data_IF_438528024852
#
_entry.id   IF_438528024852
#
_cell.length_a   1.000
_cell.length_b   1.000
_cell.length_c   1.000
_cell.angle_alpha   90.00
_cell.angle_beta   90.00
_cell.angle_gamma   90.00
#
_symmetry.space_group_name_H-M   'P 1'
#
loop_
_entity.id
_entity.type
_entity.pdbx_description
1 polymer ?
#
# COMPACT_ATOMS: atom_id res chain seq x y z
N UNK A 1 -3.85 13.41 8.28
CA UNK A 1 -5.24 13.40 7.72
C UNK A 1 -6.18 12.77 8.19
N UNK A 2 -7.44 12.93 7.26
CA UNK A 2 -8.97 12.01 7.83
C UNK A 2 -8.85 11.26 7.03
N UNK A 3 -8.88 9.83 7.79
CA UNK A 3 -8.89 8.64 6.62
C UNK A 3 -10.35 8.58 5.99
N UNK A 4 -10.52 7.86 4.88
CA UNK A 4 -11.65 7.16 4.41
C UNK A 4 -12.45 6.24 5.57
N UNK A 5 -13.49 6.73 5.23
CA UNK A 5 -14.12 6.14 6.20
C UNK A 5 -15.78 5.66 5.57
N UNK A 6 -15.94 4.48 5.19
CA UNK A 6 -17.69 4.19 5.04
C UNK A 6 -18.29 3.65 6.10
N UNK A 7 -19.67 4.08 6.21
CA UNK A 7 -20.49 3.81 6.96
C UNK A 7 -21.96 3.47 6.59
N UNK A 8 -22.45 2.62 7.31
CA UNK A 8 -23.95 2.22 7.04
C UNK A 8 -24.98 2.57 8.49
N UNK A 9 -25.74 2.57 8.40
CA UNK A 9 -27.12 1.72 9.69
C UNK A 9 -27.92 1.30 8.61
N UNK A 10 -27.68 -0.13 9.38
CA UNK A 10 -29.04 -0.77 8.86
C UNK A 10 -30.40 -0.78 9.39
N UNK A 11 -31.41 -0.81 8.74
CA UNK A 11 -32.68 -0.67 9.19
C UNK A 11 -33.31 -1.43 10.52
N UNK A 12 -32.55 -2.50 10.25
CA UNK A 12 -32.86 -3.76 11.01
C UNK A 12 -32.31 -4.73 11.22
N UNK A 13 -32.13 -5.14 12.24
CA UNK A 13 -31.02 -6.60 13.01
C UNK A 13 -31.16 -8.19 12.20
N UNK A 14 -30.24 -8.30 11.48
CA UNK A 14 -29.95 -9.77 10.62
C UNK A 14 -29.48 -10.73 11.66
N UNK A 15 -28.68 -11.70 10.98
CA UNK A 15 -28.25 -12.48 12.05
C UNK A 15 -27.16 -12.41 12.95
N UNK A 16 -27.15 -12.19 14.06
CA UNK A 16 -26.20 -11.67 14.99
C UNK A 16 -24.87 -12.67 15.56
N UNK A 17 -25.19 -13.75 15.75
CA UNK A 17 -24.63 -15.32 15.99
C UNK A 17 -24.22 -16.08 14.77
N UNK A 18 -24.23 -15.70 13.84
CA UNK A 18 -23.92 -16.84 12.94
C UNK A 18 -23.54 -15.36 11.35
N UNK A 19 -22.00 -15.40 10.96
CA UNK A 19 -21.79 -14.47 9.97
C UNK A 19 -20.20 -15.02 9.87
N UNK A 20 -19.87 -14.07 8.29
CA UNK A 20 -18.41 -14.43 7.80
C UNK A 20 -18.53 -12.83 7.12
N UNK A 21 -17.22 -12.51 7.84
CA UNK A 21 -16.59 -11.23 7.18
C UNK A 21 -15.36 -11.47 6.27
N UNK A 22 -15.27 -11.13 5.42
CA UNK A 22 -13.99 -11.61 4.49
C UNK A 22 -13.50 -10.11 3.71
N UNK A 23 -12.30 -9.97 3.91
CA UNK A 23 -11.92 -8.79 3.42
C UNK A 23 -10.10 -9.02 3.26
N UNK A 24 -9.72 -8.43 1.72
CA UNK A 24 -8.48 -8.65 1.39
C UNK A 24 -7.63 -7.15 1.70
N UNK A 25 -6.58 -6.72 2.69
CA UNK A 25 -5.96 -5.73 2.79
C UNK A 25 -4.52 -5.83 3.25
N UNK A 26 -4.46 -4.75 2.80
CA UNK A 26 -2.23 -4.04 2.42
C UNK A 26 -2.19 -3.20 3.24
N UNK A 27 -1.40 -3.12 4.14
CA UNK A 27 -0.85 -2.18 5.06
C UNK A 27 -0.03 -1.00 4.40
N UNK A 28 -0.17 0.07 4.60
CA UNK A 28 0.63 1.13 4.32
C UNK A 28 1.49 2.06 5.51
N UNK A 29 1.28 1.32 7.06
CA UNK A 29 1.46 1.85 7.84
C UNK A 29 1.53 0.84 8.73
N UNK A 30 3.15 0.46 9.44
CA UNK A 30 3.19 0.38 10.91
C UNK A 30 3.31 0.40 12.48
N UNK A 31 2.95 -0.40 13.12
CA UNK A 31 2.84 0.20 14.68
C UNK A 31 2.18 1.32 14.85
N UNK A 32 0.68 1.20 14.19
CA UNK A 32 -0.47 2.20 14.45
C UNK A 32 -1.88 1.40 14.25
N UNK A 33 -2.87 2.03 15.28
CA UNK A 33 -4.07 0.60 15.17
C UNK A 33 -4.64 1.14 13.03
N UNK A 34 -5.19 -0.19 12.42
CA UNK A 34 -5.56 -0.14 11.24
C UNK A 34 -6.85 -0.29 11.44
N UNK A 35 -7.98 0.00 11.39
CA UNK A 35 -9.55 -0.52 11.81
C UNK A 35 -9.69 -0.54 10.41
N UNK A 36 -10.07 -2.09 10.35
CA UNK A 36 -10.95 -2.98 9.55
C UNK A 36 -12.42 -2.61 9.58
N UNK A 37 -13.24 -2.95 10.43
CA UNK A 37 -14.31 -2.72 10.92
C UNK A 37 -14.62 -2.00 12.76
N UNK A 38 -15.79 -1.51 13.08
CA UNK A 38 -16.19 -0.82 14.00
C UNK A 38 -17.66 -0.91 14.47
N UNK A 39 -18.06 -1.42 14.95
CA UNK A 39 -19.37 -0.98 15.73
C UNK A 39 -19.94 -0.53 16.80
N UNK A 40 -19.75 0.44 17.03
CA UNK A 40 -20.04 1.56 18.74
C UNK A 40 -21.43 1.32 19.10
N UNK A 41 -21.93 1.06 19.36
CA UNK A 41 -23.64 1.36 19.87
C UNK A 41 -23.89 1.32 21.67
N UNK A 42 -22.94 1.00 22.10
CA UNK A 42 -22.77 1.09 23.73
C UNK A 42 -21.29 0.14 24.72
N UNK A 43 -21.72 0.10 25.93
CA UNK A 43 -20.97 -0.01 26.79
C UNK A 43 -20.91 -1.44 26.76
N UNK A 44 -20.87 -2.55 25.75
CA UNK A 44 -21.39 -4.21 26.20
C UNK A 44 -21.17 -4.64 24.93
N UNK A 45 -20.31 -5.99 24.81
CA UNK A 45 -19.90 -6.60 23.56
C UNK A 45 -21.37 -7.07 22.32
N UNK A 46 -22.42 -7.50 23.16
CA UNK A 46 -23.61 -7.22 21.88
C UNK A 46 -23.81 -6.14 21.29
N UNK A 47 -23.04 -4.65 21.58
CA UNK A 47 -23.38 -3.32 20.72
C UNK A 47 -21.80 -2.57 20.24
N UNK A 48 -20.69 -3.28 20.94
CA UNK A 48 -19.66 -3.13 20.22
C UNK A 48 -18.46 -3.76 19.79
N UNK A 49 -18.19 -4.01 18.94
CA UNK A 49 -16.82 -4.63 18.25
C UNK A 49 -16.10 -4.20 17.61
N UNK A 50 -14.89 -4.18 17.32
CA UNK A 50 -13.44 -3.67 16.03
C UNK A 50 -12.86 -4.72 15.88
N UNK A 51 -11.95 -4.70 14.51
CA UNK A 51 -11.64 -5.52 13.82
C UNK A 51 -10.70 -4.73 13.54
N UNK A 52 -9.43 -5.01 13.58
CA UNK A 52 -7.94 -3.92 13.36
C UNK A 52 -6.83 -4.80 13.59
N UNK A 53 -6.30 -3.96 12.92
CA UNK A 53 -4.63 -4.56 13.20
C UNK A 53 -4.25 -3.40 14.65
N UNK A 54 -3.75 -4.03 15.49
CA UNK A 54 -3.41 -3.14 16.57
C UNK A 54 -2.18 -2.23 16.29
N UNK A 55 -1.60 -1.68 17.41
CA UNK A 55 -0.18 -0.71 17.44
C UNK A 55 0.92 -2.03 17.86
N UNK A 56 0.88 -2.95 17.85
CA UNK A 56 1.84 -4.42 17.47
C UNK A 56 1.91 -4.96 16.63
N UNK A 57 1.06 -4.73 15.40
CA UNK A 57 0.59 -4.77 14.06
C UNK A 57 0.14 -6.82 14.40
N UNK A 58 -1.08 -6.86 15.17
CA UNK A 58 -1.49 -7.88 15.24
C UNK A 58 -2.73 -8.04 15.01
N UNK A 59 -3.32 -9.13 14.31
CA UNK A 59 -4.97 -8.88 14.11
C UNK A 59 -5.52 -8.79 15.60
N UNK A 60 -6.25 -8.12 15.37
CA UNK A 60 -7.33 -8.26 16.85
C UNK A 60 -8.95 -7.91 16.57
N UNK A 61 -9.49 -8.87 17.28
CA UNK A 61 -11.15 -8.84 17.37
C UNK A 61 -11.75 -8.63 18.45
N UNK A 62 -11.90 -6.90 18.74
CA UNK A 62 -12.04 -6.27 20.06
C UNK A 62 -13.50 -6.19 20.49
N UNK A 63 -14.03 -6.75 21.63
CA UNK A 63 -15.66 -6.93 21.98
C UNK A 63 -14.98 -5.66 23.02
N UNK A 64 -16.13 -4.95 23.55
CA UNK A 64 -15.88 -3.78 24.92
C UNK A 64 -15.59 -3.85 25.95
N UNK A 65 -15.92 -5.10 26.30
CA UNK A 65 -15.02 -5.83 27.82
C UNK A 65 -13.95 -6.65 27.99
N UNK A 66 -13.59 -7.32 26.61
CA UNK A 66 -12.68 -7.90 26.52
C UNK A 66 -12.86 -8.03 24.88
N UNK A 67 -11.09 -8.49 24.62
CA UNK A 67 -10.69 -8.89 23.06
C UNK A 67 -11.01 -10.57 23.15
N UNK A 68 -12.02 -11.08 21.69
CA UNK A 68 -12.29 -12.07 21.38
C UNK A 68 -10.98 -12.88 21.03
N UNK A 69 -10.06 -12.35 20.02
CA UNK A 69 -9.10 -13.20 19.41
C UNK A 69 -8.19 -11.95 19.36
N UNK A 70 -6.81 -12.21 19.35
CA UNK A 70 -5.65 -11.26 19.18
C UNK A 70 -4.08 -12.61 18.87
N UNK A 71 -4.00 -12.41 17.60
CA UNK A 71 -2.72 -13.18 17.17
C UNK A 71 -1.48 -12.97 18.05
N UNK A 72 -0.89 -13.82 17.78
CA UNK A 72 0.72 -14.05 18.16
C UNK A 72 1.68 -13.35 16.54
N UNK A 73 1.13 -13.65 15.83
CA UNK A 73 1.45 -13.25 14.41
C UNK A 73 1.48 -11.85 14.01
N UNK A 74 2.66 -11.61 13.49
CA UNK A 74 2.59 -9.96 13.14
C UNK A 74 2.47 -9.97 11.79
N UNK A 75 1.87 -8.74 11.06
CA UNK A 75 1.58 -8.45 9.76
C UNK A 75 2.47 -7.10 9.42
N UNK A 76 3.69 -7.32 9.38
CA UNK A 76 4.42 -6.45 9.14
C UNK A 76 5.36 -6.49 7.62
N UNK A 77 4.50 -7.32 6.43
CA UNK A 77 5.09 -6.49 5.43
C UNK A 77 4.17 -5.90 4.76
N UNK A 78 4.67 -4.50 4.33
CA UNK A 78 3.37 -3.60 3.50
C UNK A 78 3.29 -3.96 2.19
N UNK A 79 4.21 -5.09 1.39
CA UNK A 79 3.81 -4.92 -0.15
C UNK A 79 2.80 -6.44 0.21
N UNK A 80 2.53 -7.61 1.01
CA UNK A 80 1.71 -8.44 1.06
C UNK A 80 0.36 -7.42 0.97
N UNK A 81 -0.74 -8.20 -0.09
CA UNK A 81 -1.98 -8.63 0.66
C UNK A 81 -2.24 -9.63 1.75
N UNK A 82 -2.90 -9.63 2.69
CA UNK A 82 -3.61 -9.99 3.43
C UNK A 82 -5.02 -10.49 3.31
N UNK A 83 -5.43 -11.90 2.70
CA UNK A 83 -7.15 -12.45 2.57
C UNK A 83 -7.03 -12.78 4.23
N UNK A 84 -7.93 -11.91 4.40
CA UNK A 84 -8.70 -12.04 6.55
C UNK A 84 -10.15 -12.71 6.37
N UNK A 85 -9.93 -13.68 6.82
CA UNK A 85 -11.94 -13.92 7.13
C UNK A 85 -11.92 -14.52 8.90
N UNK A 86 -12.91 -13.64 9.19
CA UNK A 86 -13.56 -14.20 10.65
C UNK A 86 -14.93 -15.16 10.22
N UNK A 87 -15.08 -15.95 10.78
CA UNK A 87 -15.94 -17.10 10.54
C UNK A 87 -16.66 -16.89 12.23
N UNK A 88 -17.64 -16.27 12.50
CA UNK A 88 -18.40 -16.64 13.30
C UNK A 88 -19.50 -17.52 13.44
N UNK A 89 -19.56 -18.00 14.63
CA UNK A 89 -21.09 -18.85 14.76
C UNK A 89 -20.94 -19.62 16.17
N UNK A 90 -21.15 -18.21 16.86
CA UNK A 90 -22.11 -18.71 18.34
C UNK A 90 -22.56 -19.56 19.02
N UNK A 91 -23.59 -20.57 18.07
CA UNK A 91 -24.42 -21.49 18.60
C UNK A 91 -23.58 -22.60 18.94
N UNK A 92 -22.36 -22.54 18.36
CA UNK A 92 -21.61 -24.21 18.92
C UNK A 92 -21.14 -24.08 19.86
N UNK A 93 -21.18 -25.23 20.52
CA UNK A 93 -21.06 -26.32 21.40
C UNK A 93 -19.68 -26.10 22.06
N UNK A 94 -18.54 -26.33 21.57
CA UNK A 94 -17.49 -26.05 21.59
C UNK A 94 -16.91 -24.65 21.21
N UNK A 95 -16.28 -24.07 22.61
CA UNK A 95 -16.02 -22.27 22.46
C UNK A 95 -14.84 -22.30 21.36
N UNK A 96 -13.92 -22.91 21.14
CA UNK A 96 -12.91 -22.36 20.45
C UNK A 96 -13.54 -22.69 18.58
N UNK A 97 -14.72 -22.97 18.53
CA UNK A 97 -15.47 -22.94 17.48
C UNK A 97 -16.51 -22.20 17.38
N UNK A 98 -16.53 -21.13 17.80
CA UNK A 98 -17.37 -20.01 18.44
C UNK A 98 -17.22 -18.73 17.09
N UNK A 99 -15.91 -18.48 17.02
CA UNK A 99 -14.71 -17.57 16.39
C UNK A 99 -13.52 -18.28 15.92
N UNK A 100 -13.54 -18.17 14.28
CA UNK A 100 -12.25 -18.68 14.03
C UNK A 100 -11.87 -17.31 12.94
N UNK A 101 -10.59 -17.68 12.66
CA UNK A 101 -9.58 -16.54 12.59
C UNK A 101 -9.06 -17.14 10.77
N UNK A 102 -8.86 -16.81 9.93
CA UNK A 102 -8.04 -17.25 8.47
C UNK A 102 -7.23 -16.25 8.16
N UNK A 103 -6.16 -16.70 7.64
CA UNK A 103 -5.38 -15.67 6.95
C UNK A 103 -4.93 -16.27 5.90
N UNK A 104 -5.01 -15.89 4.55
CA UNK A 104 -4.62 -16.63 3.06
C UNK A 104 -5.01 -17.84 2.81
N UNK A 105 -6.10 -18.13 3.90
CA UNK A 105 -6.50 -19.85 3.38
C UNK A 105 -6.45 -20.29 4.25
N UNK A 106 -5.68 -19.96 5.57
CA UNK A 106 -4.96 -21.33 6.64
C UNK A 106 -5.59 -20.04 7.38
N UNK A 107 -6.34 -21.55 8.37
CA UNK A 107 -6.75 -21.09 9.82
C UNK A 107 -5.44 -20.31 11.07
N UNK A 108 -5.81 -19.55 11.53
CA UNK A 108 -4.78 -19.27 12.73
C UNK A 108 -4.86 -19.71 14.16
N UNK A 109 -4.12 -19.91 14.48
CA UNK A 109 -4.28 -21.15 15.69
C UNK A 109 -3.49 -20.70 16.89
N UNK A 110 -2.74 -19.30 17.01
CA UNK A 110 -1.73 -18.94 17.99
C UNK A 110 -2.08 -17.45 18.32
N UNK A 111 -2.80 -17.49 19.18
CA UNK A 111 -3.26 -16.54 20.04
C UNK A 111 -2.70 -15.98 21.09
N UNK A 112 -1.93 -14.39 21.31
CA UNK A 112 -1.66 -14.04 22.54
C UNK A 112 -2.74 -13.72 23.78
N UNK A 113 -4.25 -13.84 23.12
CA UNK A 113 -5.29 -13.23 23.40
C UNK A 113 -6.71 -14.35 22.99
N UNK A 114 -7.50 -15.05 23.91
CA UNK A 114 -8.36 -15.99 23.34
C UNK A 114 -9.67 -15.71 24.07
N UNK A 115 -10.64 -15.12 24.09
CA UNK A 115 -12.02 -15.32 24.92
C UNK A 115 -13.09 -15.11 24.42
N UNK A 116 -13.48 -16.36 24.00
CA UNK A 116 -14.42 -16.50 23.12
C UNK A 116 -16.10 -16.25 23.82
N UNK A 117 -16.85 -15.97 22.91
CA UNK A 117 -17.98 -15.49 23.48
C UNK A 117 -18.77 -16.58 23.82
N UNK A 118 -19.61 -16.30 24.69
CA UNK A 118 -20.82 -17.42 25.25
C UNK A 118 -21.22 -18.19 24.10
N UNK A 119 -21.75 -19.38 24.70
CA UNK A 119 -22.52 -19.84 23.17
C UNK A 119 -23.83 -19.37 23.19
N UNK A 120 -24.88 -18.94 22.13
CA UNK A 120 -25.47 -18.51 21.86
C UNK A 120 -25.59 -17.06 22.01
N UNK A 121 -24.41 -15.79 22.34
CA UNK A 121 -24.61 -14.87 22.33
C UNK A 121 -24.73 -14.12 20.99
N UNK A 122 -25.10 -12.57 21.51
CA UNK A 122 -25.36 -12.21 20.26
C UNK A 122 -24.14 -11.16 20.09
N UNK A 123 -23.59 -10.76 18.82
CA UNK A 123 -22.94 -9.78 18.60
C UNK A 123 -23.09 -8.92 18.21
N UNK A 124 -22.30 -7.43 18.35
CA UNK A 124 -22.73 -6.25 17.03
C UNK A 124 -22.95 -6.69 16.07
N UNK A 125 -22.14 -7.20 15.11
CA UNK A 125 -22.09 -7.30 13.84
C UNK A 125 -23.30 -7.54 13.40
N UNK A 126 -24.21 -6.94 12.18
CA UNK A 126 -25.15 -7.59 12.22
C UNK A 126 -26.46 -6.89 12.92
N UNK A 127 -26.79 -5.79 14.05
CA UNK A 127 -27.43 -5.07 14.56
C UNK A 127 -27.87 -3.74 14.12
N UNK A 128 -28.71 -3.17 14.77
CA UNK A 128 -28.87 -1.89 14.22
C UNK A 128 -28.03 -0.55 14.36
N UNK A 129 -26.87 -1.15 14.71
CA UNK A 129 -25.93 0.09 15.08
C UNK A 129 -25.06 0.04 13.95
N UNK A 130 -24.17 1.93 13.78
CA UNK A 130 -24.08 1.83 12.49
C UNK A 130 -22.77 1.05 12.03
N UNK A 131 -22.28 0.57 11.48
CA UNK A 131 -21.09 -0.63 10.99
C UNK A 131 -20.08 0.80 9.87
N UNK A 132 -19.00 1.17 10.70
CA UNK A 132 -17.72 1.82 10.27
C UNK A 132 -16.63 0.84 9.43
N UNK A 133 -16.45 1.12 8.32
CA UNK A 133 -14.86 0.15 7.81
C UNK A 133 -14.20 1.51 7.55
N UNK A 134 -12.52 1.42 7.50
CA UNK A 134 -11.84 1.85 7.44
C UNK A 134 -10.90 3.55 8.10
N UNK A 135 -11.87 3.35 9.21
CA UNK A 135 -11.63 4.70 9.64
C UNK A 135 -10.39 5.10 10.01
N UNK A 136 -9.49 4.37 10.46
CA UNK A 136 -8.00 4.60 10.83
C UNK A 136 -7.38 3.77 9.66
N UNK A 137 -7.79 3.40 8.94
CA UNK A 137 -6.73 2.79 8.24
C UNK A 137 -6.03 3.37 6.88
N UNK A 138 -4.74 3.04 6.99
CA UNK A 138 -3.59 4.06 5.76
C UNK A 138 -3.62 2.82 5.52
N UNK A 139 -3.67 1.96 3.73
CA UNK A 139 -3.70 1.18 3.32
C UNK A 139 -4.80 0.76 2.20
N UNK A 140 -5.15 -0.48 1.65
CA UNK A 140 -5.71 -0.79 0.38
C UNK A 140 -7.47 -1.59 0.78
N UNK A 141 -7.92 -1.64 0.63
CA UNK A 141 -8.82 -2.89 0.60
C UNK A 141 -9.45 -3.13 -0.41
N UNK A 142 -10.15 -4.40 -0.65
CA UNK A 142 -10.39 -5.10 -1.76
C UNK A 142 -11.46 -6.03 -1.39
N UNK A 143 -12.36 -6.17 -2.33
CA UNK A 143 -13.25 -7.27 -2.13
C UNK A 143 -13.87 -7.40 -0.34
N UNK A 144 -14.62 -6.54 0.20
CA UNK A 144 -15.13 -6.59 1.51
C UNK A 144 -16.28 -7.21 1.29
N UNK A 145 -16.43 -8.71 2.15
CA UNK A 145 -17.77 -8.99 2.37
C UNK A 145 -18.52 -9.47 4.00
N UNK A 146 -19.94 -9.39 4.08
CA UNK A 146 -20.14 -9.79 5.21
C UNK A 146 -21.40 -10.41 4.48
N UNK A 147 -21.14 -11.54 5.29
CA UNK A 147 -22.47 -12.51 4.78
C UNK A 147 -23.37 -12.93 6.21
N UNK A 148 -23.95 -12.45 6.05
CA UNK A 148 -25.19 -12.73 7.25
C UNK A 148 -25.95 -13.91 7.33
N UNK A 149 -26.26 -14.41 8.56
CA UNK A 149 -26.80 -15.85 8.77
C UNK A 149 -25.74 -16.81 8.48
N UNK A 150 -24.91 -16.77 7.79
CA UNK A 150 -23.59 -17.62 7.15
C UNK A 150 -22.39 -17.77 7.67
N UNK A 151 -21.88 -19.11 8.19
CA UNK A 151 -20.44 -19.35 8.50
C UNK A 151 -19.79 -20.03 7.58
N UNK A 152 -19.21 -19.23 6.00
CA UNK A 152 -18.10 -19.88 5.42
C UNK A 152 -17.02 -20.70 5.85
N UNK A 153 -16.56 -21.37 5.18
CA UNK A 153 -14.92 -21.71 5.18
C UNK A 153 -14.29 -20.28 4.25
N UNK A 154 -12.88 -20.08 4.10
CA UNK A 154 -12.54 -19.62 3.94
C UNK A 154 -11.97 -19.81 2.56
N UNK A 155 -12.34 -20.99 2.07
CA UNK A 155 -12.03 -21.46 0.48
C UNK A 155 -13.02 -21.16 -0.41
N UNK A 156 -14.37 -20.72 0.51
CA UNK A 156 -15.17 -19.88 -0.47
C UNK A 156 -14.85 -18.21 -1.14
N UNK A 157 -13.92 -17.79 -0.80
CA UNK A 157 -13.51 -16.46 -0.91
C UNK A 157 -12.03 -16.61 -1.65
N UNK A 158 -11.84 -17.06 -1.52
CA UNK A 158 -10.68 -17.96 -2.18
C UNK A 158 -9.51 -19.09 -2.23
N UNK A 159 -8.66 -19.88 -3.17
CA UNK A 159 -8.32 -20.50 -3.53
C UNK A 159 -6.86 -20.47 -3.65
N UNK A 160 -5.89 -21.75 -2.98
CA UNK A 160 -4.59 -21.83 -3.72
C UNK A 160 -4.25 -22.08 -4.99
N UNK A 161 -3.91 -21.30 -5.87
CA UNK A 161 -3.15 -21.31 -6.87
C UNK A 161 -1.49 -22.88 -7.34
N UNK A 162 -2.00 -23.27 -8.74
CA UNK A 162 -0.84 -23.96 -9.48
C UNK A 162 0.90 -23.87 -8.29
N UNK A 163 1.07 -22.51 -8.17
CA UNK A 163 2.03 -22.05 -7.67
C UNK A 163 2.10 -21.92 -5.87
N UNK A 164 1.18 -22.34 -5.41
CA UNK A 164 1.05 -22.56 -3.51
C UNK A 164 0.65 -21.02 -3.43
N UNK A 165 0.16 -20.13 -4.23
CA UNK A 165 -0.29 -18.72 -3.55
C UNK A 165 -1.96 -18.70 -3.97
N UNK A 166 -2.02 -18.22 -2.85
CA UNK A 166 -3.35 -17.50 -2.27
C UNK A 166 -4.09 -16.76 -3.04
N UNK A 167 -4.94 -17.44 -3.75
CA UNK A 167 -5.45 -16.18 -4.89
C UNK A 167 -7.02 -15.98 -4.23
N UNK A 168 -7.68 -14.63 -5.09
CA UNK A 168 -8.87 -14.32 -4.96
C UNK A 168 -9.73 -15.17 -5.73
N UNK A 169 -11.37 -15.29 -5.04
CA UNK A 169 -12.56 -16.16 -5.97
C UNK A 169 -13.08 -14.71 -6.28
N UNK A 170 -13.23 -14.00 -7.15
CA UNK A 170 -13.96 -12.70 -7.39
C UNK A 170 -15.38 -12.64 -7.40
N UNK A 171 -16.14 -13.75 -7.50
CA UNK A 171 -17.47 -14.53 -7.48
C UNK A 171 -17.79 -15.01 -6.72
N UNK A 172 -17.52 -15.41 -5.53
CA UNK A 172 -17.77 -16.17 -4.35
C UNK A 172 -19.49 -16.18 -4.63
N UNK A 173 -19.65 -17.51 -4.65
CA UNK A 173 -20.93 -18.44 -4.49
C UNK A 173 -21.60 -18.32 -2.49
N UNK A 174 -22.16 -17.25 -2.52
CA UNK A 174 -22.65 -16.85 -1.07
C UNK A 174 -24.16 -16.37 -1.09
N UNK A 175 -24.71 -16.44 0.12
CA UNK A 175 -25.70 -15.68 0.87
C UNK A 175 -25.37 -14.80 1.20
N UNK A 176 -25.73 -13.29 1.42
CA UNK A 176 -25.26 -12.42 1.58
C UNK A 176 -26.42 -12.17 3.20
N UNK A 177 -27.94 -12.50 3.03
CA UNK A 177 -28.78 -12.66 4.04
C UNK A 177 -29.67 -11.51 4.07
N UNK A 178 -29.90 -10.20 5.14
CA UNK A 178 -30.35 -9.69 5.46
C UNK A 178 -29.66 -8.13 5.25
N UNK A 179 -28.42 -8.23 6.41
CA UNK A 179 -27.22 -6.93 6.53
C UNK A 179 -26.14 -7.60 5.48
N UNK A 180 -25.88 -8.47 5.25
CA UNK A 180 -24.39 -8.78 4.33
C UNK A 180 -25.05 -7.96 2.90
N UNK A 181 -23.33 -7.44 2.63
CA UNK A 181 -22.82 -6.98 1.08
C UNK A 181 -21.61 -7.34 1.17
N UNK A 182 -21.31 -7.00 -0.43
CA UNK A 182 -20.27 -7.17 -0.94
C UNK A 182 -19.76 -5.74 -1.81
N UNK A 183 -18.68 -5.06 -1.47
CA UNK A 183 -17.66 -3.77 -1.53
C UNK A 183 -16.81 -3.60 -2.51
N UNK A 184 -17.13 -3.87 -3.98
CA UNK A 184 -16.21 -3.75 -5.00
C UNK A 184 -15.11 -2.77 -4.91
N UNK A 185 -15.31 -1.17 -4.45
CA UNK A 185 -14.51 0.06 -4.38
C UNK A 185 -14.17 0.35 -5.73
N UNK A 186 -15.64 0.16 -6.72
CA UNK A 186 -15.09 0.58 -8.44
C UNK A 186 -15.91 2.02 -8.89
N UNK A 187 -16.60 2.53 -7.29
CA UNK A 187 -17.58 3.65 -7.63
C UNK A 187 -16.59 5.16 -7.35
N UNK A 188 -17.23 6.15 -7.69
CA UNK A 188 -16.15 7.21 -7.05
C UNK A 188 -17.31 8.11 -6.48
N UNK A 189 -18.50 7.88 -6.16
CA UNK A 189 -19.49 9.04 -5.57
C UNK A 189 -19.04 8.78 -3.89
N UNK A 190 -19.72 9.77 -2.85
CA UNK A 190 -19.83 9.46 -1.58
C UNK A 190 -21.01 9.23 -0.97
N UNK A 191 -22.19 8.60 -2.37
CA UNK A 191 -23.57 8.72 -1.35
C UNK A 191 -23.67 7.44 -1.42
N UNK A 192 -24.66 6.83 -0.22
CA UNK A 192 -24.82 5.47 -0.14
C UNK A 192 -25.44 4.88 -1.22
N UNK A 193 -25.29 4.44 -2.53
CA UNK A 193 -25.87 4.30 -3.84
C UNK A 193 -25.22 3.38 -4.80
N UNK A 194 -26.00 3.31 -5.97
CA UNK A 194 -24.98 2.32 -7.25
C UNK A 194 -23.83 2.95 -7.55
N UNK A 195 -23.79 4.54 -7.75
CA UNK A 195 -22.19 5.26 -7.92
C UNK A 195 -21.47 5.67 -7.18
N UNK A 196 -21.84 5.04 -5.67
CA UNK A 196 -20.99 5.54 -4.73
C UNK A 196 -19.49 4.46 -4.60
N UNK A 197 -18.33 4.83 -3.87
CA UNK A 197 -17.61 4.25 -3.22
C UNK A 197 -17.65 3.07 -2.95
N UNK A 198 -18.53 3.26 -2.05
CA UNK A 198 -19.48 2.00 -1.03
C UNK A 198 -20.49 1.64 -1.66
N UNK A 199 -20.64 1.59 -3.11
CA UNK A 199 -21.37 0.81 -3.43
C UNK A 199 -21.57 -0.99 -3.14
N UNK A 200 -22.69 -1.29 -2.84
CA UNK A 200 -22.92 -2.68 -2.71
C UNK A 200 -23.52 -3.82 -3.76
N UNK A 201 -22.42 -4.74 -3.89
CA UNK A 201 -22.67 -5.58 -5.35
C UNK A 201 -23.16 -7.08 -4.85
N UNK A 202 -23.45 -6.92 -3.59
CA UNK A 202 -24.51 -8.66 -3.15
C UNK A 202 -25.86 -8.38 -3.84
N UNK A 203 -26.05 -7.55 -4.70
CA UNK A 203 -27.98 -7.42 -4.78
C UNK A 203 -29.02 -7.49 -3.69
N UNK A 204 -28.47 -6.91 -2.33
CA UNK A 204 -29.08 -6.33 -1.21
C UNK A 204 -29.40 -4.64 -1.37
N UNK A 205 -28.70 -4.17 -1.85
CA UNK A 205 -28.30 -2.49 -1.87
C UNK A 205 -28.34 -2.08 -0.39
N UNK A 206 -27.06 -2.93 0.11
CA UNK A 206 -26.59 -2.45 1.32
C UNK A 206 -25.62 -1.29 1.31
N UNK A 207 -26.02 0.08 0.48
CA UNK A 207 -24.70 0.19 -0.23
C UNK A 207 -23.89 1.38 1.35
N UNK A 208 -23.11 1.95 0.93
CA UNK A 208 -22.29 2.72 2.33
C UNK A 208 -21.91 3.75 2.02
N UNK A 209 -22.53 5.53 2.32
CA UNK A 209 -22.12 6.09 2.64
C UNK A 209 -20.41 6.79 2.70
N UNK A 210 -19.66 7.45 2.10
CA UNK A 210 -18.07 7.32 2.36
C UNK A 210 -17.95 8.71 2.88
N UNK A 211 -17.02 9.30 3.59
CA UNK A 211 -16.33 10.10 4.17
C UNK A 211 -14.86 10.47 3.94
N UNK A 212 -14.62 11.47 3.67
CA UNK A 212 -13.42 11.77 3.35
C UNK A 212 -12.35 11.33 2.35
N UNK A 213 -13.08 10.76 1.05
CA UNK A 213 -12.88 10.15 -0.53
C UNK A 213 -12.13 11.30 -0.45
N UNK A 214 -10.21 10.94 -0.82
CA UNK A 214 -9.88 11.25 -1.35
C UNK A 214 -9.75 11.51 -3.40
N UNK A 215 -8.93 12.10 -3.89
CA UNK A 215 -9.10 12.10 -5.21
C UNK A 215 -9.12 11.11 -6.13
N UNK A 216 -8.07 10.43 -6.02
CA UNK A 216 -7.92 8.91 -6.27
C UNK A 216 -8.02 7.83 -5.37
N UNK A 217 -9.55 7.69 -4.85
CA UNK A 217 -9.65 6.67 -3.99
C UNK A 217 -9.62 5.03 -4.87
N UNK A 218 -9.66 4.92 -6.10
CA UNK A 218 -9.18 3.41 -6.56
C UNK A 218 -8.28 3.25 -7.11
N UNK A 219 -7.32 2.29 -6.83
CA UNK A 219 -5.84 2.24 -7.36
C UNK A 219 -6.16 0.71 -8.56
N UNK A 220 -4.78 0.49 -8.93
CA UNK A 220 -4.51 -0.33 -9.93
C UNK A 220 -3.97 -1.25 -8.88
N UNK A 221 -3.42 -1.60 -7.67
CA UNK A 221 -2.88 -2.35 -6.97
C UNK A 221 -4.28 -2.94 -6.37
N UNK A 222 -4.26 -4.59 -6.90
CA UNK A 222 -4.75 -5.30 -6.08
C UNK A 222 -4.65 -6.76 -5.96
N UNK A 223 -4.98 -7.72 -5.00
CA UNK A 223 -4.28 -9.22 -4.58
C UNK A 223 -3.99 -9.85 -5.56
N UNK A 224 -4.31 -9.80 -7.15
CA UNK A 224 -4.06 -10.48 -8.14
C UNK A 224 -3.15 -9.81 -8.98
N UNK A 225 -2.69 -8.82 -8.80
CA UNK A 225 -1.42 -8.35 -9.17
C UNK A 225 -1.12 -6.72 -8.27
N UNK A 226 -0.15 -7.40 -7.69
CA UNK A 226 0.50 -6.28 -6.53
C UNK A 226 1.35 -5.10 -7.04
N UNK A 227 1.41 -4.40 -6.62
CA UNK A 227 2.31 -3.26 -7.23
C UNK A 227 3.25 -2.68 -5.78
N UNK A 228 4.68 -1.99 -6.42
CA UNK A 228 5.46 -1.77 -5.62
C UNK A 228 5.17 -0.54 -4.72
N UNK A 229 4.96 -0.22 -3.44
CA UNK A 229 4.68 1.56 -2.58
C UNK A 229 6.43 1.28 -2.18
N UNK A 230 6.59 2.33 -1.61
CA UNK A 230 7.52 2.69 -0.75
C UNK A 230 7.66 2.25 0.26
N UNK A 231 8.71 1.49 0.77
CA UNK A 231 8.95 0.50 2.08
C UNK A 231 8.65 0.95 3.52
N UNK A 232 7.48 1.32 4.07
CA UNK A 232 7.42 1.87 4.89
C UNK A 232 8.00 1.12 6.64
N UNK A 233 8.51 -0.12 6.21
CA UNK A 233 9.70 -0.26 7.18
C UNK A 233 10.98 -0.18 6.81
N UNK A 234 11.12 0.49 5.75
CA UNK A 234 12.71 1.17 5.62
C UNK A 234 12.78 2.73 5.86
N UNK A 235 11.85 3.23 6.35
CA UNK A 235 11.80 4.66 6.20
C UNK A 235 12.91 5.32 6.97
N UNK A 236 14.26 5.67 6.55
CA UNK A 236 15.53 6.23 7.01
C UNK A 236 15.36 7.61 7.10
N UNK A 237 16.23 8.32 8.36
CA UNK A 237 16.26 9.18 8.83
C UNK A 237 15.23 9.91 9.12
N UNK A 238 14.72 10.37 10.55
CA UNK A 238 13.86 11.69 10.72
C UNK A 238 12.37 11.55 10.43
N UNK A 239 12.16 10.35 9.60
CA UNK A 239 10.42 9.56 9.57
C UNK A 239 10.04 10.61 8.33
N UNK A 240 9.77 10.43 7.27
CA UNK A 240 9.33 11.48 6.16
C UNK A 240 7.71 10.51 6.78
N UNK A 241 6.80 11.34 6.06
CA UNK A 241 5.25 10.74 6.13
C UNK A 241 5.13 10.05 4.87
N UNK A 242 4.54 8.89 5.50
CA UNK A 242 4.04 8.12 3.89
C UNK A 242 2.52 8.24 3.85
N UNK A 243 2.09 8.74 2.94
CA UNK A 243 0.68 8.65 2.53
C UNK A 243 -0.29 8.13 1.37
N UNK A 244 -1.37 8.01 0.95
CA UNK A 244 -1.78 7.61 0.12
C UNK A 244 -1.26 6.24 -0.33
N UNK A 245 -1.74 5.77 0.41
CA UNK A 245 -1.25 4.15 0.03
C UNK A 245 0.40 3.81 0.23
N UNK A 246 0.87 4.73 0.78
CA UNK A 246 2.67 4.10 0.55
C UNK A 246 3.11 4.91 -0.25
N UNK A 247 2.77 5.54 -1.11
CA UNK A 247 3.10 5.87 -2.89
C UNK A 247 3.31 7.68 -2.40
N UNK A 248 2.96 8.50 -1.86
CA UNK A 248 3.71 9.82 -1.51
C UNK A 248 4.21 9.78 -0.41
N UNK A 249 5.11 10.67 -0.46
CA UNK A 249 6.51 11.01 0.83
C UNK A 249 6.56 12.54 0.83
N UNK A 250 5.98 12.76 1.94
CA UNK A 250 6.54 14.08 2.51
C UNK A 250 7.47 14.44 3.48
N UNK A 251 8.73 14.78 3.22
CA UNK A 251 9.92 15.00 3.65
C UNK A 251 9.70 16.02 4.91
N UNK A 252 10.44 15.63 5.85
CA UNK A 252 10.67 16.58 7.24
C UNK A 252 11.92 17.86 6.55
N UNK A 253 11.48 19.00 6.84
CA UNK A 253 12.55 19.82 6.13
C UNK A 253 13.53 19.99 7.18
N UNK A 254 13.70 19.31 7.92
CA UNK A 254 14.87 19.72 9.57
C UNK A 254 15.85 18.55 9.16
N UNK A 255 15.63 17.53 8.54
CA UNK A 255 16.71 16.34 8.62
C UNK A 255 16.70 15.71 6.88
N UNK A 256 17.64 15.07 6.74
CA UNK A 256 17.72 13.85 5.47
C UNK A 256 16.70 12.95 5.65
N UNK A 257 16.13 12.38 4.55
CA UNK A 257 14.98 12.01 3.80
C UNK A 257 15.63 10.99 2.77
N UNK A 258 15.00 9.77 3.41
CA UNK A 258 15.65 8.52 2.21
C UNK A 258 14.87 7.34 2.47
N UNK A 259 13.94 7.16 0.85
CA UNK A 259 12.90 6.33 0.97
C UNK A 259 13.01 5.12 -0.01
N UNK A 260 12.95 3.85 -0.01
CA UNK A 260 13.32 2.73 -1.24
C UNK A 260 12.00 2.20 -1.31
N UNK A 261 11.50 1.84 -2.54
CA UNK A 261 10.51 0.91 -3.29
C UNK A 261 10.43 -0.15 -2.49
N UNK A 262 9.23 -0.66 -2.50
CA UNK A 262 8.98 -2.28 -0.87
C UNK A 262 9.30 -3.46 -2.39
N UNK A 263 9.63 -3.32 -3.30
CA UNK A 263 10.38 -4.28 -4.22
C UNK A 263 11.50 -4.43 -4.58
N UNK A 264 12.57 -4.93 -4.57
CA UNK A 264 13.93 -4.72 -5.08
C UNK A 264 14.20 -5.98 -6.07
N UNK A 265 14.84 -5.17 -7.42
CA UNK A 265 14.59 -6.53 -9.07
C UNK A 265 16.25 -6.82 -8.61
N UNK A 266 16.41 -7.72 -9.34
CA UNK A 266 17.84 -8.23 -9.84
C UNK A 266 17.90 -8.55 -11.18
N UNK A 267 16.88 -7.96 -11.69
CA UNK A 267 16.64 -8.74 -13.15
C UNK A 267 15.61 -8.15 -14.08
N UNK A 268 15.16 -7.48 -15.10
CA UNK A 268 14.86 -6.69 -15.98
C UNK A 268 14.70 -5.93 -16.07
N UNK A 269 13.62 -4.88 -16.85
CA UNK A 269 13.04 -3.66 -17.39
C UNK A 269 12.08 -3.00 -16.40
N UNK A 270 12.16 -2.25 -16.01
CA UNK A 270 11.52 -1.10 -14.67
C UNK A 270 11.14 0.14 -15.04
N UNK A 271 9.85 0.56 -14.85
CA UNK A 271 10.06 2.23 -15.07
C UNK A 271 8.90 2.52 -14.22
N UNK A 272 9.29 3.44 -13.59
CA UNK A 272 8.45 4.78 -12.52
C UNK A 272 8.32 5.69 -12.71
N UNK A 273 7.67 6.74 -12.09
CA UNK A 273 7.56 7.88 -12.15
C UNK A 273 7.11 8.59 -10.97
N UNK A 274 7.85 9.92 -10.55
CA UNK A 274 7.53 10.93 -9.68
C UNK A 274 7.01 12.12 -9.82
N UNK A 275 6.24 12.09 -9.84
CA UNK A 275 5.77 13.98 -9.92
C UNK A 275 5.87 14.50 -8.55
N UNK A 276 6.69 15.73 -8.86
CA UNK A 276 7.14 16.58 -7.60
C UNK A 276 5.78 17.28 -7.41
N UNK A 277 5.84 17.38 -6.18
CA UNK A 277 5.14 17.83 -5.38
C UNK A 277 5.32 19.48 -4.89
N UNK A 278 4.78 19.85 -3.74
CA UNK A 278 5.20 21.13 -3.42
C UNK A 278 6.80 21.13 -2.58
N UNK A 279 6.75 22.56 -3.09
CA UNK A 279 8.28 22.75 -2.63
C UNK A 279 9.77 22.16 -3.50
N UNK A 280 10.49 22.49 -4.32
CA UNK A 280 11.85 21.82 -4.17
C UNK A 280 13.05 22.83 -3.69
N UNK A 281 14.19 21.93 -2.87
CA UNK A 281 15.13 21.88 -2.71
C UNK A 281 16.40 21.93 -3.45
N UNK A 282 17.65 22.25 -3.15
CA UNK A 282 19.06 22.08 -4.02
C UNK A 282 19.13 20.02 -4.20
N UNK A 283 17.93 19.41 -3.18
CA UNK A 283 19.00 18.13 -2.31
C UNK A 283 17.73 17.37 -2.85
N UNK A 284 16.53 17.78 -3.07
CA UNK A 284 15.61 16.85 -3.60
C UNK A 284 15.47 15.66 -4.68
N UNK A 285 15.66 14.67 -4.56
CA UNK A 285 16.25 13.89 -5.84
C UNK A 285 15.62 12.97 -6.09
N UNK A 286 15.73 11.94 -7.07
CA UNK A 286 15.12 10.44 -7.64
C UNK A 286 16.36 9.69 -7.53
N UNK A 287 16.66 8.27 -7.56
CA UNK A 287 17.40 7.45 -8.27
C UNK A 287 17.26 6.11 -7.83
N UNK A 288 18.65 5.60 -7.94
CA UNK A 288 18.42 3.94 -7.81
C UNK A 288 19.68 3.39 -6.75
N UNK A 289 18.80 2.44 -5.49
CA UNK A 289 19.60 2.29 -4.66
C UNK A 289 19.89 0.76 -4.48
N UNK A 290 20.67 0.40 -3.35
CA UNK A 290 20.95 -1.02 -3.74
C UNK A 290 20.14 -1.91 -2.34
N UNK A 291 19.62 -1.22 -1.90
CA UNK A 291 18.59 -1.47 -0.72
C UNK A 291 18.66 -0.53 0.36
N UNK A 292 18.58 -1.18 1.53
CA UNK A 292 18.59 -0.75 2.98
C UNK A 292 20.14 -0.54 2.99
N UNK A 293 20.94 0.97 3.43
CA UNK A 293 22.19 1.21 4.23
C UNK A 293 21.75 1.15 6.15
N UNK A 294 22.28 0.91 6.46
CA UNK A 294 22.32 1.15 8.15
C UNK A 294 23.07 2.70 8.31
N UNK A 295 23.04 3.23 7.66
CA UNK A 295 23.63 4.19 7.65
C UNK A 295 23.61 5.44 7.75
N UNK A 296 23.33 6.60 8.62
CA UNK A 296 23.07 7.55 8.81
C UNK A 296 22.80 8.94 7.95
N UNK A 297 23.44 9.13 6.87
CA UNK A 297 23.55 10.10 6.34
C UNK A 297 24.00 10.10 4.64
N UNK A 298 23.73 9.43 4.02
CA UNK A 298 23.64 9.33 2.47
C UNK A 298 23.27 10.47 1.76
N UNK A 299 23.68 11.25 1.12
CA UNK A 299 22.55 11.63 -0.49
C UNK A 299 22.98 10.33 -1.08
N UNK A 300 21.75 10.09 -2.25
CA UNK A 300 21.65 9.47 -2.84
C UNK A 300 22.57 9.58 -4.43
N UNK A 301 23.32 8.74 -4.60
CA UNK A 301 24.84 8.95 -5.18
C UNK A 301 25.81 9.39 -4.67
N UNK A 302 25.97 9.74 -3.67
CA UNK A 302 27.11 10.51 -2.70
C UNK A 302 27.66 10.04 -1.65
N UNK A 303 28.76 9.65 -1.43
CA UNK A 303 29.40 9.21 0.04
C UNK A 303 30.40 10.24 0.35
N UNK A 304 30.36 11.48 -0.22
CA UNK A 304 31.57 12.31 0.35
C UNK A 304 31.85 12.70 1.59
N UNK A 305 30.52 12.36 2.32
CA UNK A 305 30.55 12.81 4.15
C UNK A 305 30.75 11.78 4.96
N UNK A 306 31.18 10.39 4.92
CA UNK A 306 31.30 9.44 5.74
C UNK A 306 32.50 8.60 4.77
N UNK A 307 33.46 7.83 5.91
CA UNK A 307 34.46 7.13 5.58
C UNK A 307 34.32 5.78 4.61
N UNK A 308 34.82 5.85 3.51
CA UNK A 308 34.67 4.69 2.61
C UNK A 308 34.14 3.73 3.00
N UNK A 309 33.07 2.99 2.07
CA UNK A 309 32.70 1.97 2.08
C UNK A 309 30.75 1.72 2.66
N UNK A 310 30.32 2.55 3.03
CA UNK A 310 28.93 2.85 3.15
C UNK A 310 27.99 3.65 1.94
N UNK A 311 28.04 3.38 0.82
CA UNK A 311 27.46 3.80 -0.11
C UNK A 311 25.98 3.29 -0.23
N UNK A 312 24.85 4.60 -0.39
CA UNK A 312 23.80 4.34 0.20
C UNK A 312 23.04 4.04 -1.23
N UNK A 313 23.56 4.92 -2.07
CA UNK A 313 22.24 4.84 -3.24
C UNK A 313 23.44 4.96 -4.39
N UNK A 314 23.42 4.36 -5.94
CA UNK A 314 23.90 3.97 -6.90
C UNK A 314 24.33 5.37 -7.84
N UNK A 315 22.73 5.73 -7.87
CA UNK A 315 22.58 7.35 -8.13
C UNK A 315 21.47 8.01 -8.03
N UNK A 316 21.66 9.29 -8.11
CA UNK A 316 20.48 10.16 -7.63
C UNK A 316 20.80 11.25 -8.23
N UNK A 317 19.24 11.99 -9.20
CA UNK A 317 19.44 13.17 -9.95
C UNK A 317 18.36 14.42 -8.79
N UNK A 318 19.25 15.28 -8.88
CA UNK A 318 18.82 16.60 -8.28
C UNK A 318 18.32 17.82 -8.45
N UNK A 319 17.26 18.51 -8.04
CA UNK A 319 16.71 19.42 -8.79
C UNK A 319 17.11 20.93 -8.85
N UNK A 320 18.30 20.88 -8.46
CA UNK A 320 18.63 22.00 -7.87
C UNK A 320 19.41 22.94 -9.15
N UNK A 321 19.34 24.52 -9.67
CA UNK A 321 19.27 24.97 -10.42
C UNK A 321 20.63 25.25 -11.54
N UNK A 322 21.19 24.23 -11.57
CA UNK A 322 22.66 23.63 -12.37
C UNK A 322 22.31 21.90 -11.90
N UNK A 323 21.50 21.37 -12.97
CA UNK A 323 21.16 19.90 -12.95
C UNK A 323 22.26 18.76 -12.98
N UNK A 324 22.54 17.95 -11.51
CA UNK A 324 23.89 17.21 -11.41
C UNK A 324 22.87 16.06 -11.22
N UNK A 325 23.53 15.07 -11.64
CA UNK A 325 23.43 13.55 -11.17
C UNK A 325 24.63 13.28 -10.05
N UNK A 326 24.57 12.69 -9.34
CA UNK A 326 25.20 11.85 -8.28
C UNK A 326 25.82 10.45 -8.59
N UNK A 327 26.74 9.61 -8.67
CA UNK A 327 26.87 8.39 -9.20
C UNK A 327 28.24 7.78 -8.76
N UNK A 328 27.81 6.79 -7.39
CA UNK A 328 28.83 5.75 -6.90
C UNK A 328 29.72 6.60 -6.44
N UNK A 329 30.08 7.42 -5.38
CA UNK A 329 30.85 8.20 -4.56
C UNK A 329 31.57 9.42 -4.76
N UNK A 330 31.21 9.64 -6.34
CA UNK A 330 31.90 10.43 -7.18
C UNK A 330 30.67 11.30 -7.72
N UNK A 331 30.80 12.93 -7.19
CA UNK A 331 30.65 13.83 -8.29
C UNK A 331 31.17 13.52 -9.38
N UNK A 332 29.85 13.05 -10.24
CA UNK A 332 30.17 13.57 -11.89
C UNK A 332 30.42 14.74 -12.27
N UNK A 333 31.97 14.96 -11.93
CA UNK A 333 32.15 16.53 -12.29
C UNK A 333 32.50 16.74 -13.90
N UNK A 334 31.75 16.65 -14.51
CA UNK A 334 31.42 17.23 -16.16
C UNK A 334 31.06 18.48 -15.29
N UNK A 335 30.92 19.38 -15.89
CA UNK A 335 30.44 20.93 -16.03
C UNK A 335 29.28 20.62 -16.04
N UNK A 336 28.15 21.16 -15.64
CA UNK A 336 26.91 21.40 -15.98
C UNK A 336 26.02 20.88 -17.03
N UNK A 337 27.12 21.11 -17.62
CA UNK A 337 26.71 20.96 -19.69
C UNK A 337 26.91 19.33 -19.90
N UNK A 338 27.51 18.79 -19.66
CA UNK A 338 27.92 17.33 -19.81
C UNK A 338 26.55 16.55 -19.66
N UNK A 339 25.42 16.67 -19.25
CA UNK A 339 24.36 15.74 -18.72
C UNK A 339 23.14 16.21 -19.78
N UNK A 340 22.94 17.26 -20.40
CA UNK A 340 22.22 17.66 -21.05
C UNK A 340 20.55 17.11 -20.34
N UNK A 341 20.45 17.17 -18.68
CA UNK A 341 19.28 17.15 -18.33
C UNK A 341 19.12 18.75 -17.70
N UNK A 342 17.68 18.99 -17.59
CA UNK A 342 16.93 19.79 -17.17
C UNK A 342 16.51 20.34 -16.01
N UNK A 343 16.30 21.11 -15.28
CA UNK A 343 16.35 21.39 -14.09
C UNK A 343 14.95 21.31 -13.73
N UNK A 344 14.56 20.39 -12.95
CA UNK A 344 13.00 19.79 -12.76
C UNK A 344 12.04 20.72 -11.68
N UNK A 345 10.80 21.32 -11.47
CA UNK A 345 10.03 22.06 -10.51
C UNK A 345 9.07 21.27 -10.13
N UNK A 346 8.50 21.61 -9.32
CA UNK A 346 7.05 21.25 -8.95
C UNK A 346 6.10 21.56 -9.62
N UNK A 347 5.46 20.31 -9.92
CA UNK A 347 4.14 19.82 -11.25
C UNK A 347 5.18 19.05 -12.09
N UNK A 348 6.50 18.98 -12.23
CA UNK A 348 7.12 18.13 -13.33
C UNK A 348 7.01 16.41 -13.09
N UNK A 349 6.76 15.99 -13.78
CA UNK A 349 6.65 14.50 -13.67
C UNK A 349 8.27 13.73 -14.14
N UNK A 350 9.01 12.93 -13.51
CA UNK A 350 10.25 12.30 -13.68
C UNK A 350 10.34 10.61 -13.82
N UNK A 351 10.34 10.14 -14.89
CA UNK A 351 10.41 9.24 -15.26
C UNK A 351 11.85 8.11 -14.97
N UNK A 352 11.77 6.84 -14.32
CA UNK A 352 13.37 6.14 -13.93
C UNK A 352 12.92 4.97 -14.72
N UNK A 353 13.61 4.63 -15.54
CA UNK A 353 13.70 3.68 -16.50
C UNK A 353 15.42 2.71 -16.29
N UNK A 354 15.13 1.81 -15.28
CA UNK A 354 15.96 1.28 -14.70
C UNK A 354 16.49 -0.50 -15.47
N UNK A 355 17.23 -0.54 -15.83
CA UNK A 355 17.62 -1.75 -16.49
C UNK A 355 18.42 -2.48 -16.01
N UNK A 356 18.23 -3.76 -15.01
CA UNK A 356 18.81 -4.63 -13.81
C UNK A 356 19.43 -5.40 -14.82
N UNK A 357 19.59 -5.68 -16.04
CA UNK A 357 19.96 -6.47 -16.62
C UNK A 357 21.43 -5.89 -17.06
N UNK A 358 21.44 -5.06 -17.46
CA UNK A 358 22.83 -4.53 -18.08
C UNK A 358 23.38 -3.22 -16.95
N UNK A 359 23.18 -3.52 -15.78
CA UNK A 359 22.91 -2.51 -14.50
C UNK A 359 23.17 -0.41 -14.67
N UNK A 360 21.72 -0.50 -15.82
CA UNK A 360 21.79 1.09 -16.05
C UNK A 360 20.39 1.51 -15.99
N UNK A 361 20.29 3.09 -15.81
CA UNK A 361 19.43 3.86 -15.57
C UNK A 361 19.42 4.87 -16.97
N UNK A 362 18.03 5.11 -17.37
CA UNK A 362 18.07 6.26 -18.18
C UNK A 362 16.78 7.54 -16.88
N UNK A 363 16.84 8.19 -17.48
CA UNK A 363 15.86 9.52 -16.81
C UNK A 363 15.59 9.98 -17.86
N UNK A 364 14.38 10.46 -17.87
CA UNK A 364 13.04 11.32 -17.97
C UNK A 364 12.56 12.56 -17.64
N UNK A 365 12.29 13.59 -18.19
CA UNK A 365 11.18 14.65 -17.83
C UNK A 365 10.32 14.93 -18.69
N UNK A 366 9.03 14.72 -17.88
CA UNK A 366 7.52 15.37 -18.79
C UNK A 366 7.99 13.93 -19.64
N UNK A 367 8.25 12.86 -19.86
CA UNK A 367 8.12 11.92 -21.13
C UNK A 367 9.33 12.18 -21.78
N UNK A 368 10.38 13.26 -21.75
CA UNK A 368 11.64 13.66 -22.44
C UNK A 368 12.27 12.73 -22.18
N UNK A 369 13.21 11.68 -22.40
CA UNK A 369 14.08 11.37 -22.08
C UNK A 369 15.64 12.34 -22.01
N UNK A 370 16.56 11.88 -20.63
CA UNK A 370 17.67 13.35 -20.72
C UNK A 370 19.00 12.47 -20.75
N UNK A 371 19.77 13.62 -20.79
CA UNK A 371 20.99 12.89 -21.19
C UNK A 371 21.36 12.61 -22.75
N UNK A 372 20.68 13.08 -23.46
CA UNK A 372 20.91 12.80 -25.17
C UNK A 372 20.08 11.28 -25.08
N UNK A 373 19.66 10.74 -24.22
CA UNK A 373 19.65 9.69 -24.75
C UNK A 373 20.33 8.28 -23.71
N UNK A 374 21.55 8.68 -23.25
CA UNK A 374 22.30 7.90 -22.85
C UNK A 374 21.71 7.29 -21.57
N UNK A 375 22.35 6.03 -21.16
CA UNK A 375 22.15 5.44 -19.68
C UNK A 375 22.97 5.63 -19.02
N UNK A 376 22.65 6.04 -17.86
CA UNK A 376 23.73 5.70 -16.51
C UNK A 376 24.38 4.17 -16.12
N UNK A 377 25.41 4.37 -15.78
CA UNK A 377 25.80 2.83 -15.10
C UNK A 377 25.66 2.81 -14.17
N UNK A 378 25.09 1.83 -12.93
CA UNK A 378 24.93 1.45 -11.64
C UNK A 378 26.32 0.91 -10.78
N UNK A 379 26.92 0.21 -12.22
CA UNK A 379 28.09 -0.71 -11.73
C UNK A 379 27.33 -2.06 -11.33
N UNK A 380 28.41 -2.97 -10.70
CA UNK A 380 27.69 -3.96 -9.95
C UNK A 380 26.99 -4.06 -9.11
N UNK A 381 26.01 -4.48 -8.23
CA UNK A 381 25.00 -4.40 -7.05
C UNK A 381 26.04 -5.19 -5.90
N UNK A 382 25.95 -4.62 -4.71
CA UNK A 382 26.96 -5.55 -3.88
C UNK A 382 25.48 -6.25 -2.99
N UNK A 383 24.47 -5.92 -3.33
CA UNK A 383 23.58 -7.10 -2.66
C UNK A 383 22.62 -7.74 -3.42
N UNK A 384 22.74 -7.77 -4.93
CA UNK A 384 22.54 -8.10 -6.07
C UNK A 384 21.46 -7.92 -6.03
N UNK A 385 20.44 -6.47 -5.96
CA UNK A 385 19.30 -6.02 -6.13
C UNK A 385 19.68 -5.02 -6.07
N UNK A 386 18.59 -3.57 -6.94
CA UNK A 386 17.74 -2.50 -6.97
C UNK A 386 16.50 -2.47 -6.87
N UNK A 387 17.21 -0.82 -6.57
CA UNK A 387 15.42 -0.15 -5.58
C UNK A 387 14.72 0.83 -6.03
N UNK A 388 13.81 1.51 -6.45
CA UNK A 388 14.12 2.68 -6.89
C UNK A 388 14.12 3.86 -5.70
N UNK A 389 14.43 4.83 -5.45
CA UNK A 389 14.55 5.51 -4.30
C UNK A 389 14.54 7.19 -4.34
N UNK A 390 13.92 7.89 -3.80
CA UNK A 390 13.55 9.05 -3.31
C UNK A 390 14.43 10.05 -2.28
N UNK A 391 14.52 10.96 -2.26
CA UNK A 391 15.20 11.09 -1.05
C UNK A 391 14.99 13.06 -1.23
N UNK A 392 15.54 14.08 0.16
CA UNK A 392 15.86 14.90 0.17
C UNK A 392 17.04 15.31 1.11
N UNK A 393 17.58 16.07 1.06
CA UNK A 393 18.62 16.14 1.72
C UNK A 393 18.75 17.78 1.81
N UNK A 394 18.41 17.73 2.98
CA UNK A 394 18.12 19.34 3.72
C UNK A 394 18.03 19.98 5.03
N UNK A 395 19.62 20.16 5.39
CA UNK A 395 19.77 20.49 6.95
C UNK A 395 19.96 22.29 6.79
N UNK A 396 19.30 22.72 5.28
CA UNK A 396 20.09 24.20 5.59
C UNK A 396 18.59 24.91 4.73
N UNK A 397 17.11 24.47 4.60
CA UNK A 397 15.97 25.07 3.83
C UNK A 397 15.00 24.34 4.71
N UNK A 398 14.45 24.94 5.71
CA UNK A 398 13.01 24.30 6.07
C UNK A 398 11.86 24.36 5.60
N UNK A 399 11.57 23.28 5.19
CA UNK A 399 10.67 23.00 4.03
C UNK A 399 9.88 21.63 3.95
N UNK A 400 8.98 21.39 3.86
CA UNK A 400 8.53 20.04 3.23
C UNK A 400 8.64 19.92 2.02
N UNK A 401 8.79 18.80 1.70
CA UNK A 401 8.92 18.71 0.05
C UNK A 401 7.95 17.12 -0.19
N UNK A 402 7.39 16.94 -1.26
CA UNK A 402 6.80 16.19 -1.58
C UNK A 402 7.10 15.04 -3.12
N UNK A 403 7.24 13.79 -2.81
CA UNK A 403 7.07 13.20 -4.26
C UNK A 403 5.72 12.42 -3.95
N UNK A 404 5.67 12.34 -5.45
CA UNK A 404 4.39 11.09 -5.42
C UNK A 404 4.57 10.44 -6.45
N UNK A 405 4.92 9.16 -5.72
CA UNK A 405 6.03 8.13 -6.71
C UNK A 405 4.41 6.84 -7.17
N UNK A 406 4.75 6.78 -8.75
CA UNK A 406 3.62 5.61 -9.05
C UNK A 406 4.43 4.82 -9.94
N UNK A 407 4.07 3.82 -9.14
CA UNK A 407 4.83 2.28 -9.90
C UNK A 407 4.01 1.60 -10.91
N UNK A 408 2.91 2.31 -11.09
CA UNK A 408 1.28 1.83 -12.05
C UNK A 408 0.16 2.02 -10.86
N UNK A 409 0.49 2.43 -9.91
CA UNK A 409 -0.88 3.08 -8.93
C UNK A 409 -0.35 4.07 -8.37
N UNK A 410 -0.66 5.12 -9.25
CA UNK A 410 -0.48 6.66 -8.82
C UNK A 410 -1.19 7.34 -8.16
N UNK A 411 -0.68 7.95 -6.80
CA UNK A 411 -1.18 8.66 -5.54
C UNK A 411 -1.85 9.90 -6.55
N UNK A 412 -1.31 10.40 -7.80
CA UNK A 412 -1.62 11.76 -8.23
C UNK A 412 -2.82 12.03 -9.51
N UNK A 413 -3.54 12.41 -10.06
CA UNK A 413 -3.83 12.41 -11.22
C UNK A 413 -3.86 12.04 -12.49
N UNK A 414 -3.64 10.97 -12.87
CA UNK A 414 -3.52 10.76 -14.21
C UNK A 414 -4.58 11.29 -15.63
N UNK A 415 -3.49 12.01 -16.21
CA UNK A 415 -4.35 12.36 -17.54
C UNK A 415 -4.45 11.72 -18.83
N UNK A 416 -3.20 10.89 -19.01
CA UNK A 416 -3.13 9.83 -20.31
C UNK A 416 -3.48 8.19 -19.76
N UNK A 417 -3.29 7.98 -18.57
CA UNK A 417 -3.24 7.06 -18.16
C UNK A 417 -2.79 5.84 -18.98
N UNK A 418 -1.59 5.83 -19.73
CA UNK A 418 -0.43 4.96 -20.46
C UNK A 418 -0.10 3.97 -19.22
N UNK A 419 -0.45 2.26 -19.98
CA UNK A 419 -0.19 1.09 -19.85
C UNK A 419 1.15 0.69 -19.99
N UNK A 420 2.07 -0.23 -19.45
CA UNK A 420 3.14 -0.92 -19.84
C UNK A 420 2.62 -2.02 -21.58
N UNK A 421 3.64 -2.46 -21.80
CA UNK A 421 3.19 -3.43 -22.76
C UNK A 421 2.07 -4.64 -22.84
N UNK A 422 2.27 -5.23 -21.34
CA UNK A 422 1.46 -5.68 -20.52
C UNK A 422 -0.32 -5.78 -20.39
N UNK A 423 -0.09 -4.05 -20.62
CA UNK A 423 -1.35 -3.61 -20.06
C UNK A 423 -1.59 -3.46 -18.42
N UNK A 424 -0.33 -3.35 -18.18
CA UNK A 424 -0.79 -2.76 -16.32
C UNK A 424 -0.12 -1.39 -16.38
N UNK A 425 -0.69 -1.07 -14.97
CA UNK A 425 -0.55 0.46 -14.19
C UNK A 425 -1.09 1.18 -15.51
N UNK A 426 -0.72 2.43 -14.74
CA UNK A 426 -1.10 3.58 -14.71
C UNK A 426 -0.68 4.46 -14.70
N UNK A 427 0.13 5.31 -15.98
CA UNK A 427 1.49 6.65 -15.83
C UNK A 427 0.72 7.35 -16.98
N UNK A 428 1.49 8.70 -16.39
CA UNK A 428 1.12 9.89 -16.97
C UNK A 428 1.84 10.05 -18.51
N UNK A 429 3.22 9.48 -18.29
CA UNK A 429 3.77 9.27 -19.42
C UNK A 429 3.88 7.58 -19.95
N UNK A 430 4.15 7.76 -21.91
CA UNK A 430 4.59 6.33 -21.82
C UNK A 430 5.59 5.86 -21.73
N UNK A 431 5.80 5.05 -21.28
CA UNK A 431 5.91 3.37 -20.83
C UNK A 431 7.12 3.18 -21.86
N UNK A 432 8.75 3.43 -21.60
CA UNK A 432 9.98 3.32 -22.70
C UNK A 432 9.72 1.81 -22.94
N UNK A 433 9.43 1.75 -24.42
CA UNK A 433 9.58 0.21 -24.93
C UNK A 433 10.86 -0.67 -24.55
N UNK A 434 10.20 -1.91 -23.85
CA UNK A 434 10.57 -2.56 -23.59
C UNK A 434 11.04 -3.07 -22.06
N UNK A 435 10.18 -1.86 -21.52
CA UNK A 435 10.25 -1.66 -19.74
C UNK A 435 8.84 -1.69 -19.39
N UNK A 436 8.62 -2.03 -18.30
CA UNK A 436 7.42 -2.42 -17.33
C UNK A 436 7.35 -2.45 -16.05
N UNK A 437 5.83 -2.12 -15.78
CA UNK A 437 5.30 -1.24 -14.51
C UNK A 437 6.02 -2.59 -13.17
N UNK A 438 6.20 -2.03 -11.88
CA UNK A 438 6.67 -3.05 -11.36
C UNK A 438 5.86 -3.35 -10.50
N UNK A 439 5.75 -4.38 -10.72
CA UNK A 439 4.24 -5.27 -10.17
C UNK A 439 4.09 -7.04 -9.65
N UNK A 440 4.08 -7.69 -9.20
CA UNK A 440 3.92 -9.14 -9.44
C UNK A 440 3.79 -9.89 -10.59
N UNK A 441 2.73 -9.35 -12.01
CA UNK A 441 2.58 -9.75 -12.72
C UNK A 441 4.04 -9.71 -13.48
N UNK A 442 4.05 -8.62 -13.93
CA UNK A 442 5.48 -8.28 -14.68
C UNK A 442 6.73 -9.05 -13.73
N UNK A 443 7.22 -8.92 -12.77
CA UNK A 443 7.88 -9.63 -11.96
C UNK A 443 7.66 -11.19 -12.26
N UNK A 444 7.23 -11.61 -12.49
CA UNK A 444 6.75 -13.45 -12.43
C UNK A 444 7.08 -13.60 -13.76
N UNK A 445 7.42 -12.64 -14.87
CA UNK A 445 7.87 -12.98 -16.15
C UNK A 445 9.71 -12.35 -16.33
N UNK A 446 9.93 -11.60 -15.97
CA UNK A 446 10.71 -10.27 -15.72
C UNK A 446 11.86 -10.07 -14.81
N UNK A 447 11.05 -10.80 -13.90
CA UNK A 447 11.91 -10.96 -12.24
C UNK A 447 12.96 -11.59 -12.57
#
# INVERSE_FOLDING_TARGET
MAHTQLSRTPSGAGNRKTFTISVWVKRSELGTENLLLKIDGGTNNTNYIEMKFDSGDRLLMGGYTSNFLRTNRLFRDPNAWYHIVWRVDTTQSTADDRVRLYVNGVQETSFGQRNNPGQNDDMAVNSTTSTILGSTLNGYLAQYIIADGQSYAATTFGSTDANGVWITNPGPSVSYGTNGFKLDFKGTGTSADTSGFGADTSGNNNHFATTNLGTNPSTKDSPTNNFAVINVAANYFAGATLAEGATKITTNGAAYTYNVSSIGVSAGKWYVEDKIGAGINNWFGVGIAEGESSNASGVLGRDTYYPAGNEFGQIGWYGYGSDFVYQNDGYYSGSTSDYDTSGYTTGDVLGLALDADNNTVKFYKNGTVQNSGNAFNLGASSTGFWHFAFGDYDGQNAGSHTHQVNFGNPAFTIASSNADANGYGSFEYAVPSGYYALCTKNLATYG
#
